data_IF_491687547443
#
_entry.id   IF_491687547443
#
_cell.length_a   1.000
_cell.length_b   1.000
_cell.length_c   1.000
_cell.angle_alpha   90.00
_cell.angle_beta   90.00
_cell.angle_gamma   90.00
#
_symmetry.space_group_name_H-M   'P 1'
#
loop_
_entity.id
_entity.type
_entity.pdbx_description
1 polymer ?
#
# COMPACT_ATOMS: atom_id res chain seq x y z
N UNK A 1 11.46 14.60 -29.80
CA UNK A 1 11.51 15.72 -28.68
C UNK A 1 11.50 14.97 -27.88
N UNK A 2 12.28 14.80 -26.60
CA UNK A 2 11.92 14.54 -25.19
C UNK A 2 11.43 15.43 -24.03
N UNK A 3 10.03 15.39 -24.04
CA UNK A 3 9.25 15.83 -22.82
C UNK A 3 9.82 14.96 -21.78
N UNK A 4 11.31 14.93 -21.01
CA UNK A 4 11.03 14.91 -19.33
C UNK A 4 10.04 15.57 -18.64
N UNK A 5 9.27 14.91 -18.07
CA UNK A 5 8.43 15.52 -17.67
C UNK A 5 8.81 15.84 -16.04
N UNK A 6 9.31 17.30 -15.90
CA UNK A 6 9.94 17.83 -14.79
C UNK A 6 8.55 18.48 -14.02
N UNK A 7 8.50 17.80 -13.37
CA UNK A 7 7.46 18.20 -11.93
C UNK A 7 8.15 19.46 -11.32
N UNK A 8 8.59 20.20 -11.81
CA UNK A 8 8.55 21.80 -11.19
C UNK A 8 7.23 22.92 -10.58
N UNK A 9 6.84 22.72 -9.57
CA UNK A 9 5.95 22.94 -9.23
C UNK A 9 6.20 24.39 -8.37
N UNK A 10 5.87 25.63 -8.98
CA UNK A 10 6.35 27.04 -8.77
C UNK A 10 6.13 27.27 -6.86
N UNK A 11 6.58 27.41 -5.95
CA UNK A 11 6.60 28.01 -4.81
C UNK A 11 5.44 28.62 -4.50
N UNK A 12 5.03 27.90 -3.57
CA UNK A 12 3.62 28.74 -2.97
C UNK A 12 4.22 29.85 -2.21
N UNK A 13 3.72 31.71 -2.64
CA UNK A 13 3.91 32.05 -2.03
C UNK A 13 3.68 31.96 -0.41
N UNK A 14 4.60 31.53 0.42
CA UNK A 14 4.42 31.70 1.91
C UNK A 14 3.29 32.82 2.34
N UNK A 15 2.63 32.95 2.90
CA UNK A 15 1.61 33.95 4.12
C UNK A 15 2.65 34.29 5.13
N UNK A 16 2.92 35.58 5.25
CA UNK A 16 3.80 36.16 6.44
C UNK A 16 2.82 36.11 7.61
N UNK A 17 2.93 35.28 8.88
CA UNK A 17 1.69 34.96 9.58
C UNK A 17 3.05 35.31 11.12
N UNK A 18 3.13 36.63 11.33
CA UNK A 18 3.45 37.77 12.08
C UNK A 18 2.11 38.42 12.77
N UNK A 19 1.07 37.55 13.25
CA UNK A 19 0.28 38.25 14.59
C UNK A 19 -0.54 37.24 14.85
N UNK A 20 -0.40 37.32 16.50
CA UNK A 20 -1.71 36.56 17.42
C UNK A 20 -1.43 35.47 17.59
N UNK A 21 -1.00 34.54 18.48
CA UNK A 21 -1.50 33.39 18.83
C UNK A 21 -2.05 32.98 19.78
N UNK A 22 -3.52 32.33 18.79
CA UNK A 22 -3.98 31.49 19.30
C UNK A 22 -3.50 30.46 18.70
N UNK A 23 -2.89 29.60 19.20
CA UNK A 23 -2.67 28.37 18.83
C UNK A 23 -3.12 27.74 18.48
N UNK A 24 -3.08 27.65 17.06
CA UNK A 24 -3.59 26.77 15.89
C UNK A 24 -3.76 24.84 16.61
N UNK A 25 -5.21 24.24 16.43
CA UNK A 25 -4.71 23.10 17.35
C UNK A 25 -4.00 22.06 15.87
N UNK A 26 -2.89 21.22 16.82
CA UNK A 26 -2.01 20.83 15.86
C UNK A 26 -2.77 19.18 15.31
N UNK A 27 -3.09 19.57 13.77
CA UNK A 27 -3.80 17.96 13.40
C UNK A 27 -3.19 16.50 13.56
N UNK A 28 -2.26 16.85 13.90
CA UNK A 28 -1.21 15.08 14.34
C UNK A 28 -1.96 14.86 15.56
N UNK A 29 -2.36 15.79 16.75
CA UNK A 29 -2.42 15.91 18.08
C UNK A 29 -3.63 15.56 18.21
N UNK A 30 -4.84 16.11 17.36
CA UNK A 30 -6.14 15.74 17.24
C UNK A 30 -6.59 14.46 16.98
N UNK A 31 -5.57 14.15 15.55
CA UNK A 31 -5.60 12.52 14.91
C UNK A 31 -5.18 11.52 16.11
N UNK A 32 -4.16 12.09 16.66
CA UNK A 32 -3.66 10.97 17.79
C UNK A 32 -4.84 10.78 18.73
N UNK A 33 -5.39 11.43 19.65
CA UNK A 33 -5.79 11.49 20.26
C UNK A 33 -6.77 10.16 19.71
N UNK A 34 -7.33 10.32 18.38
CA UNK A 34 -8.69 9.58 18.42
C UNK A 34 -8.23 7.94 18.52
N UNK A 35 -6.78 7.93 18.35
CA UNK A 35 -6.52 6.58 18.82
C UNK A 35 -5.90 5.79 20.04
N UNK A 36 -6.53 7.18 20.95
CA UNK A 36 -5.87 6.78 22.50
C UNK A 36 -7.28 6.31 23.36
N UNK A 37 -7.08 5.12 23.77
CA UNK A 37 -8.26 4.94 24.08
C UNK A 37 -8.35 5.27 25.85
N UNK A 38 -9.79 5.75 25.87
CA UNK A 38 -10.04 6.70 27.18
C UNK A 38 -9.79 6.00 28.81
N UNK A 39 -9.14 6.58 29.32
CA UNK A 39 -8.40 6.00 30.71
C UNK A 39 -6.96 5.67 30.80
N UNK A 40 -6.42 6.27 29.62
CA UNK A 40 -5.13 5.25 29.54
C UNK A 40 -4.25 6.56 29.90
N UNK A 41 -3.22 6.41 30.49
CA UNK A 41 -1.47 6.46 31.22
C UNK A 41 -0.93 6.93 29.82
N UNK A 42 -0.84 7.53 29.50
CA UNK A 42 0.00 8.78 28.11
C UNK A 42 1.46 9.18 28.66
N UNK A 43 2.35 8.84 27.61
CA UNK A 43 3.15 9.07 27.48
C UNK A 43 3.58 10.23 25.99
N UNK A 44 3.94 11.18 26.12
CA UNK A 44 4.45 11.81 24.60
C UNK A 44 5.59 12.96 25.10
N UNK A 45 6.39 11.60 23.82
CA UNK A 45 7.58 12.11 23.84
C UNK A 45 7.73 13.04 22.71
N UNK A 46 7.01 14.18 22.37
CA UNK A 46 6.84 14.90 21.16
C UNK A 46 7.65 16.12 21.66
N UNK A 47 7.63 17.30 20.91
CA UNK A 47 8.47 18.43 21.69
C UNK A 47 7.24 19.42 22.13
N UNK A 48 6.02 19.60 21.65
CA UNK A 48 5.12 20.19 21.33
C UNK A 48 4.19 20.60 22.23
N UNK A 49 3.94 19.67 23.05
CA UNK A 49 2.80 19.36 24.17
C UNK A 49 1.43 19.51 23.80
N UNK A 50 1.29 19.54 22.14
CA UNK A 50 0.49 19.99 21.82
C UNK A 50 -1.36 18.34 22.03
N UNK A 51 -0.74 17.35 22.56
CA UNK A 51 -1.25 16.42 22.78
C UNK A 51 -2.28 16.37 23.72
N UNK A 52 -1.67 17.22 24.64
CA UNK A 52 -2.36 17.00 26.12
C UNK A 52 -4.11 17.71 26.09
N UNK A 53 -4.49 18.44 24.97
CA UNK A 53 -5.52 19.10 24.88
C UNK A 53 -6.19 18.10 24.30
N UNK A 54 -6.04 17.20 23.58
CA UNK A 54 -6.72 16.26 22.48
C UNK A 54 -6.97 14.96 22.78
N UNK A 55 -6.34 14.61 24.06
CA UNK A 55 -7.20 13.42 24.96
C UNK A 55 -8.39 12.80 25.19
N UNK A 56 -8.34 11.80 25.28
CA UNK A 56 -9.88 11.55 25.62
C UNK A 56 -9.85 11.93 27.18
N UNK A 57 -11.09 11.63 27.47
CA UNK A 57 -11.70 11.52 28.98
C UNK A 57 -11.04 10.62 29.69
N UNK A 58 -10.52 11.25 31.58
CA UNK A 58 -9.96 10.48 31.98
C UNK A 58 -8.78 9.67 31.48
N UNK A 59 -7.78 10.43 30.75
CA UNK A 59 -6.33 9.73 30.58
C UNK A 59 -5.65 10.90 31.26
N UNK A 60 -4.25 10.34 32.10
CA UNK A 60 -3.47 11.18 32.49
C UNK A 60 -2.36 10.65 31.45
N UNK A 61 -1.58 12.30 31.54
CA UNK A 61 -0.57 12.75 31.04
C UNK A 61 0.47 13.34 31.02
N UNK A 62 1.47 12.34 30.43
CA UNK A 62 3.06 13.33 30.85
C UNK A 62 3.85 13.33 29.46
N UNK A 63 3.63 14.95 29.68
CA UNK A 63 4.98 15.08 28.55
C UNK A 63 6.60 15.26 28.64
N UNK A 64 7.39 15.38 27.27
CA UNK A 64 8.80 15.66 27.23
C UNK A 64 9.35 16.27 28.52
N UNK A 65 8.78 17.34 28.87
CA UNK A 65 9.45 18.46 29.31
C UNK A 65 9.18 18.08 31.22
N UNK A 66 8.63 16.89 31.01
CA UNK A 66 8.46 16.43 32.86
C UNK A 66 9.15 15.10 32.72
N UNK A 67 9.79 14.58 31.93
CA UNK A 67 10.19 13.02 31.88
C UNK A 67 11.61 13.40 31.76
N UNK A 68 12.11 12.46 33.09
CA UNK A 68 13.39 12.46 33.39
C UNK A 68 13.84 11.06 32.93
N UNK A 69 15.34 10.80 32.65
CA UNK A 69 15.63 9.05 32.17
C UNK A 69 15.88 9.52 33.80
N UNK A 70 16.27 7.43 33.93
CA UNK A 70 17.47 6.97 34.78
C UNK A 70 18.77 7.89 34.85
N UNK A 71 18.23 8.71 36.32
CA UNK A 71 19.70 9.17 36.75
C UNK A 71 19.03 11.00 36.66
N UNK A 72 17.97 11.26 36.57
CA UNK A 72 17.44 12.49 36.76
C UNK A 72 17.75 13.40 35.89
N UNK A 73 18.56 13.48 35.11
CA UNK A 73 18.47 14.11 33.77
C UNK A 73 17.25 14.49 33.00
N UNK A 74 17.49 15.30 32.01
CA UNK A 74 15.94 15.62 30.84
C UNK A 74 16.90 14.89 29.94
N UNK A 75 16.09 13.61 29.21
CA UNK A 75 15.21 13.16 28.32
C UNK A 75 16.07 13.60 26.99
N UNK A 76 16.96 13.09 26.56
CA UNK A 76 17.39 13.83 25.08
C UNK A 76 17.27 12.42 24.36
N UNK A 77 16.12 12.48 23.51
CA UNK A 77 15.42 11.08 22.76
C UNK A 77 16.46 11.27 21.30
N UNK A 78 17.18 12.22 20.73
CA UNK A 78 17.43 12.26 19.57
C UNK A 78 19.09 11.90 19.87
N UNK A 79 19.65 12.04 20.79
CA UNK A 79 20.85 11.46 21.51
C UNK A 79 20.48 9.92 22.09
N UNK A 80 20.13 8.97 21.60
CA UNK A 80 19.17 7.89 21.90
C UNK A 80 18.94 7.37 24.05
N UNK A 81 18.97 8.65 24.30
CA UNK A 81 18.36 8.81 25.84
C UNK A 81 16.83 8.03 25.31
N UNK A 82 16.11 7.13 26.33
CA UNK A 82 15.14 6.82 26.22
C UNK A 82 14.16 6.74 28.31
N UNK A 83 13.40 7.30 27.92
CA UNK A 83 12.76 7.39 29.58
C UNK A 83 11.92 6.08 29.77
N UNK A 84 13.01 4.60 29.98
CA UNK A 84 12.02 3.40 30.14
C UNK A 84 11.27 3.16 30.57
N UNK A 85 11.47 4.22 32.69
CA UNK A 85 10.87 3.07 33.35
C UNK A 85 9.11 4.14 33.03
N UNK A 86 9.43 5.79 32.63
CA UNK A 86 8.16 6.25 32.21
C UNK A 86 7.09 5.41 31.45
N UNK A 87 7.84 4.84 30.43
CA UNK A 87 7.40 4.15 28.97
C UNK A 87 6.36 2.69 29.98
N UNK A 88 7.71 1.84 30.29
CA UNK A 88 6.80 0.65 31.17
C UNK A 88 5.60 1.48 32.58
N UNK A 89 5.49 2.49 32.71
CA UNK A 89 4.52 2.77 33.68
C UNK A 89 2.96 3.17 32.73
N UNK A 90 3.02 3.67 31.64
CA UNK A 90 2.11 4.46 30.52
C UNK A 90 1.46 3.27 29.96
N UNK A 91 0.34 3.36 29.44
CA UNK A 91 -0.50 2.62 28.66
C UNK A 91 0.22 2.78 26.59
N UNK A 92 0.32 4.14 26.60
CA UNK A 92 0.27 4.43 25.13
C UNK A 92 1.79 5.33 25.32
N UNK A 93 2.71 5.14 24.25
CA UNK A 93 4.04 6.59 24.36
C UNK A 93 3.44 6.49 22.72
N UNK A 94 3.28 8.26 22.64
CA UNK A 94 3.02 9.09 21.46
C UNK A 94 4.52 9.58 21.06
N UNK A 95 4.87 9.52 19.62
CA UNK A 95 5.60 10.38 19.34
C UNK A 95 5.36 10.96 17.90
N UNK A 96 5.20 12.45 18.06
CA UNK A 96 4.37 12.77 16.87
C UNK A 96 5.66 13.51 16.27
N UNK A 97 6.07 13.34 14.90
CA UNK A 97 7.50 14.00 14.91
C UNK A 97 8.48 13.73 15.45
N UNK A 98 8.53 13.00 15.79
CA UNK A 98 10.40 12.11 16.85
C UNK A 98 10.99 10.76 16.03
N UNK A 99 10.53 9.94 14.93
CA UNK A 99 11.04 9.17 14.81
C UNK A 99 11.88 10.14 13.74
N UNK A 100 11.57 10.76 13.06
CA UNK A 100 12.54 11.67 11.81
C UNK A 100 13.43 12.39 12.31
N UNK A 101 13.72 12.55 13.52
CA UNK A 101 14.67 13.52 14.02
C UNK A 101 15.82 12.53 14.80
N UNK A 102 15.71 10.80 14.78
CA UNK A 102 16.54 10.12 15.32
C UNK A 102 17.46 9.30 14.56
N UNK A 103 18.23 9.47 14.55
CA UNK A 103 19.73 8.94 13.33
C UNK A 103 19.58 7.42 13.56
N UNK A 104 19.50 6.84 15.46
CA UNK A 104 19.44 5.26 15.14
C UNK A 104 18.12 4.91 15.72
N UNK A 105 17.10 4.66 14.84
CA UNK A 105 15.75 3.96 14.89
C UNK A 105 15.79 2.56 15.63
N UNK A 106 16.61 1.60 15.29
CA UNK A 106 16.75 1.00 15.99
C UNK A 106 17.00 0.53 17.66
N UNK A 107 18.05 1.68 17.75
CA UNK A 107 18.18 1.63 19.08
C UNK A 107 16.92 1.90 19.79
N UNK A 108 16.12 3.26 19.51
CA UNK A 108 15.07 3.38 19.70
C UNK A 108 13.65 2.47 20.24
N UNK A 109 13.82 1.66 19.06
CA UNK A 109 12.52 0.28 19.09
C UNK A 109 13.62 -1.00 19.65
N UNK A 110 14.80 -1.06 20.21
CA UNK A 110 15.23 -1.48 21.31
C UNK A 110 14.23 -1.69 22.46
N UNK A 111 14.57 -0.39 22.72
CA UNK A 111 13.59 0.27 24.43
C UNK A 111 12.22 0.23 24.07
N UNK A 112 11.47 0.16 23.38
CA UNK A 112 9.96 0.43 23.30
C UNK A 112 9.84 -1.24 22.89
N UNK A 113 10.28 -1.96 22.50
CA UNK A 113 10.35 -3.55 22.80
C UNK A 113 10.10 -4.08 24.01
N UNK A 114 11.29 -3.37 25.38
CA UNK A 114 10.88 -4.24 26.07
C UNK A 114 9.56 -3.34 27.15
N UNK A 115 9.41 -2.15 26.23
CA UNK A 115 8.32 -1.07 27.94
C UNK A 115 7.02 -1.98 27.13
N UNK A 116 6.71 -3.19 26.16
CA UNK A 116 5.61 -3.61 25.22
C UNK A 116 4.35 -2.61 25.19
N UNK A 117 4.62 -1.10 25.41
CA UNK A 117 3.30 -0.42 25.18
C UNK A 117 2.75 -0.13 23.71
N UNK A 118 1.35 -0.05 23.84
CA UNK A 118 1.31 1.12 22.03
C UNK A 118 1.63 1.87 21.85
N UNK A 119 2.35 1.65 20.56
CA UNK A 119 2.89 3.51 20.05
C UNK A 119 2.04 3.80 19.06
N UNK A 120 2.28 5.41 19.32
CA UNK A 120 1.31 6.11 18.45
C UNK A 120 2.39 6.81 18.00
N UNK A 121 2.66 7.19 16.61
CA UNK A 121 3.73 8.04 16.16
C UNK A 121 3.46 8.44 14.65
N UNK A 122 3.66 9.85 14.33
CA UNK A 122 3.93 10.13 12.74
C UNK A 122 4.93 10.31 11.84
N UNK A 123 5.11 10.26 10.82
CA UNK A 123 5.83 9.79 9.77
C UNK A 123 6.14 10.77 8.24
N UNK A 124 7.19 11.56 8.27
CA UNK A 124 7.06 11.54 6.88
C UNK A 124 8.57 10.63 5.84
N UNK A 125 7.22 9.88 5.53
CA UNK A 125 8.01 8.43 4.47
C UNK A 125 8.62 8.99 3.38
N UNK A 126 9.77 8.40 3.10
CA UNK A 126 10.30 8.72 1.84
C UNK A 126 9.81 8.73 0.41
N UNK A 127 8.81 7.93 0.41
CA UNK A 127 7.65 7.89 -1.13
C UNK A 127 6.60 8.43 -0.79
N UNK A 128 6.45 9.44 0.37
CA UNK A 128 5.13 10.27 0.37
C UNK A 128 5.93 12.02 0.19
N UNK A 129 7.60 12.29 0.82
CA UNK A 129 8.26 13.25 0.49
C UNK A 129 9.57 13.25 0.01
N UNK A 130 9.45 13.92 -1.16
CA UNK A 130 10.95 14.11 -1.81
C UNK A 130 11.94 13.85 -1.24
N UNK A 131 12.82 13.39 -1.68
CA UNK A 131 14.40 13.69 -0.95
C UNK A 131 15.30 14.78 -0.40
N UNK A 132 15.09 15.96 -1.36
CA UNK A 132 15.27 17.71 -1.23
C UNK A 132 14.51 18.19 -0.05
N UNK A 133 13.12 17.54 -0.26
CA UNK A 133 12.41 18.60 0.94
C UNK A 133 12.96 17.74 2.68
N UNK A 134 12.80 16.93 2.56
CA UNK A 134 13.43 15.77 3.34
C UNK A 134 14.31 16.57 4.03
N UNK A 135 15.58 16.91 3.57
CA UNK A 135 16.71 17.64 3.82
C UNK A 135 16.78 18.93 4.27
N UNK A 136 15.54 19.99 3.38
CA UNK A 136 15.28 21.01 4.27
C UNK A 136 14.88 20.85 5.51
N UNK A 137 13.95 20.03 5.86
CA UNK A 137 13.29 19.48 6.79
C UNK A 137 14.26 19.19 8.11
N UNK A 138 15.67 18.93 7.98
CA UNK A 138 16.37 18.27 8.93
C UNK A 138 16.16 17.06 9.43
N UNK A 139 15.26 16.45 8.31
CA UNK A 139 15.08 14.79 9.27
C UNK A 139 16.71 14.41 8.84
N UNK A 140 16.63 13.63 10.14
CA UNK A 140 18.03 12.67 9.88
C UNK A 140 17.90 11.37 9.83
N UNK A 141 16.68 10.71 9.51
CA UNK A 141 16.36 9.28 8.55
C UNK A 141 15.59 9.49 7.65
N UNK A 142 15.39 7.94 6.97
CA UNK A 142 15.17 8.12 5.37
C UNK A 142 14.36 6.73 5.15
N UNK A 143 13.19 6.84 5.91
CA UNK A 143 12.69 5.39 5.66
C UNK A 143 11.63 5.75 4.78
N UNK A 144 11.08 4.56 3.96
CA UNK A 144 10.14 4.66 3.30
C UNK A 144 8.94 3.94 3.98
N UNK A 145 7.44 4.09 3.71
CA UNK A 145 6.84 3.46 4.52
C UNK A 145 7.00 1.28 4.57
N UNK A 146 7.58 1.29 3.66
CA UNK A 146 8.01 -0.08 3.80
C UNK A 146 9.15 -1.16 4.19
N UNK A 147 9.88 0.09 4.38
CA UNK A 147 11.68 -0.32 5.42
C UNK A 147 10.45 0.33 7.19
N UNK A 148 9.73 0.83 7.47
CA UNK A 148 8.78 1.27 9.06
C UNK A 148 8.51 -0.22 9.09
N UNK A 149 7.59 -0.50 8.19
CA UNK A 149 6.53 -1.59 7.99
C UNK A 149 8.06 -3.27 9.22
N UNK A 150 8.62 -2.97 7.92
CA UNK A 150 10.07 -4.45 8.39
C UNK A 150 10.56 -4.26 9.86
N UNK A 151 11.32 -2.59 9.82
CA UNK A 151 11.58 -2.50 11.37
C UNK A 151 10.56 -2.61 12.30
N UNK A 152 9.33 -1.87 12.42
CA UNK A 152 8.31 -2.25 13.23
C UNK A 152 8.06 -4.08 13.18
N UNK A 153 8.52 -4.55 12.35
CA UNK A 153 8.05 -6.21 12.92
C UNK A 153 9.21 -6.89 13.37
N UNK A 154 10.26 -6.23 13.08
CA UNK A 154 11.74 -7.04 13.59
C UNK A 154 11.91 -6.64 14.95
N UNK A 155 11.14 -5.47 15.65
CA UNK A 155 11.07 -5.18 16.81
C UNK A 155 9.43 -5.79 17.58
N UNK A 156 9.29 -6.66 17.08
CA UNK A 156 7.69 -7.27 17.12
C UNK A 156 6.21 -6.49 17.43
N UNK A 157 6.33 -4.81 16.45
CA UNK A 157 5.02 -4.10 16.72
C UNK A 157 4.66 -4.32 15.61
N UNK A 158 3.27 -4.64 15.26
CA UNK A 158 2.76 -4.35 14.14
C UNK A 158 1.31 -2.61 13.91
N UNK A 159 1.24 -2.66 12.94
CA UNK A 159 0.65 -1.72 12.60
C UNK A 159 -0.64 -1.78 12.62
N UNK A 160 -1.59 -1.62 13.67
CA UNK A 160 -2.68 -1.97 14.03
C UNK A 160 -3.57 -1.24 12.84
N UNK A 161 -3.37 0.04 12.69
CA UNK A 161 -4.03 1.43 11.94
C UNK A 161 -3.00 2.62 11.42
N UNK A 162 -3.68 3.18 10.50
CA UNK A 162 -3.03 4.43 9.78
C UNK A 162 -3.85 5.18 9.56
N UNK A 163 -3.60 6.38 9.77
CA UNK A 163 -4.13 7.94 8.83
C UNK A 163 -3.26 8.82 8.12
N UNK A 164 -3.69 9.31 7.37
CA UNK A 164 -3.24 10.25 6.53
C UNK A 164 -3.50 11.87 7.70
N UNK A 165 -2.34 12.47 7.80
CA UNK A 165 -2.34 13.85 8.15
C UNK A 165 -2.41 14.74 7.80
N UNK A 166 -1.61 14.87 6.60
CA UNK A 166 -1.33 15.61 5.35
C UNK A 166 -0.87 15.01 4.25
N UNK A 167 -0.28 15.42 3.01
CA UNK A 167 0.01 14.77 2.05
C UNK A 167 1.48 14.70 2.14
N UNK A 168 2.22 14.69 2.93
CA UNK A 168 3.31 13.91 3.57
C UNK A 168 3.62 13.24 4.74
N UNK A 169 2.69 13.06 5.50
CA UNK A 169 2.45 12.47 7.09
C UNK A 169 1.75 11.71 7.43
N UNK A 170 1.57 10.55 7.85
CA UNK A 170 1.14 9.55 8.06
C UNK A 170 0.89 8.96 9.59
N UNK A 171 0.06 9.07 10.42
CA UNK A 171 0.27 8.77 11.48
C UNK A 171 -0.17 7.36 11.37
N UNK A 172 0.57 6.32 12.71
CA UNK A 172 0.50 5.53 12.66
C UNK A 172 0.60 4.66 14.02
N UNK A 173 -0.48 3.97 14.44
CA UNK A 173 -0.83 3.46 15.74
C UNK A 173 -0.08 1.67 15.75
N UNK A 174 1.19 1.15 16.50
CA UNK A 174 1.83 -0.10 16.56
C UNK A 174 1.31 -0.54 18.16
N UNK A 175 0.88 -1.71 17.58
CA UNK A 175 0.74 -2.76 18.67
C UNK A 175 1.97 -3.48 18.99
N UNK A 176 2.14 -4.32 20.41
CA UNK A 176 3.08 -5.01 20.17
C UNK A 176 2.41 -6.83 20.11
N UNK A 177 3.65 -6.88 19.32
CA UNK A 177 2.43 -8.41 18.63
C UNK A 177 2.35 -9.48 19.53
N UNK A 178 3.19 -9.67 21.00
CA UNK A 178 2.40 -10.59 21.97
C UNK A 178 1.15 -9.94 22.51
N UNK A 179 0.66 -8.76 22.47
CA UNK A 179 -0.48 -8.59 23.04
C UNK A 179 -1.57 -8.90 21.93
N UNK A 180 -1.66 -8.94 20.50
CA UNK A 180 -2.17 -9.61 19.90
C UNK A 180 -2.46 -11.19 20.15
N UNK A 181 -3.24 -11.02 20.90
CA UNK A 181 -3.71 -12.45 21.75
C UNK A 181 -3.54 -13.63 20.31
N UNK A 182 -2.83 -14.83 20.21
CA UNK A 182 -3.00 -15.80 19.00
C UNK A 182 -4.52 -16.57 19.13
N UNK A 183 -5.12 -15.71 18.58
CA UNK A 183 -6.25 -16.64 17.62
C UNK A 183 -4.66 -17.09 17.10
N UNK A 184 -5.02 -18.44 16.88
CA UNK A 184 -4.13 -19.09 16.19
C UNK A 184 -3.65 -18.54 14.47
N UNK A 185 -2.61 -17.67 15.19
CA UNK A 185 -2.43 -16.89 14.44
C UNK A 185 -2.44 -17.28 12.37
N UNK A 186 -3.20 -17.56 11.73
CA UNK A 186 -3.89 -18.07 10.28
C UNK A 186 -1.79 -17.50 9.43
N UNK A 187 -1.25 -18.76 8.91
CA UNK A 187 -0.08 -18.00 8.27
C UNK A 187 -0.19 -17.68 7.00
N UNK A 188 -0.45 -16.43 6.48
CA UNK A 188 -0.52 -16.26 5.20
C UNK A 188 0.64 -15.87 4.02
N UNK A 189 0.70 -16.68 3.07
CA UNK A 189 1.82 -15.87 2.35
C UNK A 189 1.21 -14.81 1.26
N UNK A 190 1.63 -13.82 1.21
CA UNK A 190 1.57 -12.99 0.25
C UNK A 190 2.29 -12.96 -1.42
N UNK A 191 2.55 -13.10 -2.36
CA UNK A 191 3.41 -13.33 -3.42
C UNK A 191 3.09 -11.84 -4.14
N UNK A 192 3.72 -11.24 -4.54
CA UNK A 192 3.99 -10.24 -5.36
C UNK A 192 5.07 -10.07 -6.93
N UNK A 193 4.58 -9.09 -7.01
CA UNK A 193 5.65 -8.74 -8.15
C UNK A 193 7.22 -8.03 -7.85
N UNK A 194 6.68 -7.66 -6.71
CA UNK A 194 8.45 -6.93 -5.96
C UNK A 194 8.45 -6.11 -6.28
N UNK A 195 7.96 -5.11 -7.45
CA UNK A 195 8.07 -4.17 -7.45
C UNK A 195 7.59 -2.65 -7.18
N UNK A 196 8.20 -2.38 -6.09
CA UNK A 196 7.70 -1.50 -4.91
C UNK A 196 7.63 -0.02 -4.77
N UNK A 197 8.42 0.04 -5.99
CA UNK A 197 8.35 1.53 -6.39
C UNK A 197 7.87 2.14 -7.54
N UNK A 198 7.01 1.16 -8.03
CA UNK A 198 6.09 1.47 -9.21
C UNK A 198 4.65 1.10 -8.70
N UNK A 199 4.31 2.57 -9.47
CA UNK A 199 2.44 2.75 -9.08
C UNK A 199 1.69 1.53 -9.26
N UNK A 200 1.95 0.73 -10.25
CA UNK A 200 0.99 -0.79 -10.28
C UNK A 200 1.05 -1.80 -9.06
N UNK A 201 2.27 -1.85 -8.91
CA UNK A 201 2.85 -3.41 -8.14
C UNK A 201 3.01 -2.73 -6.91
N UNK A 202 2.88 -1.09 -6.31
CA UNK A 202 1.91 -0.72 -4.72
C UNK A 202 1.11 -0.93 -4.43
N UNK A 203 0.25 -0.26 -5.71
CA UNK A 203 -1.05 -0.11 -5.73
C UNK A 203 -1.66 -1.80 -5.12
N UNK A 204 -1.21 -2.50 -5.56
CA UNK A 204 -1.70 -4.01 -6.09
C UNK A 204 -1.41 -4.62 -4.79
N UNK A 205 -0.05 -3.87 -3.66
CA UNK A 205 0.13 -4.96 -2.56
C UNK A 205 -0.88 -4.28 -1.30
N UNK A 206 -1.36 -2.50 -1.79
CA UNK A 206 -2.04 -2.25 -0.46
C UNK A 206 -3.36 -2.61 -0.57
N UNK A 207 -3.78 -3.22 -2.05
CA UNK A 207 -5.47 -3.69 -1.56
C UNK A 207 -5.03 -5.02 -1.07
N UNK A 208 -4.11 -5.72 -1.48
CA UNK A 208 -3.90 -7.05 -0.85
C UNK A 208 -3.94 -6.72 0.00
N UNK A 209 -3.44 -6.08 0.90
CA UNK A 209 -3.03 -6.06 2.21
C UNK A 209 -4.31 -5.61 2.69
N UNK A 210 -5.06 -4.46 2.25
CA UNK A 210 -6.22 -4.21 2.57
C UNK A 210 -7.50 -5.36 2.78
N UNK A 211 -7.40 -6.39 2.21
CA UNK A 211 -8.13 -7.37 2.23
C UNK A 211 -8.14 -8.28 3.25
N UNK A 212 -6.37 -8.91 3.69
CA UNK A 212 -6.01 -9.10 4.82
C UNK A 212 -6.62 -9.05 6.25
N UNK A 213 -7.51 -9.83 7.00
CA UNK A 213 -7.21 -9.95 8.42
C UNK A 213 -6.49 -9.14 9.45
N UNK A 214 -6.70 -8.50 10.27
CA UNK A 214 -5.29 -7.76 11.33
C UNK A 214 -4.73 -8.78 12.04
N UNK A 215 -5.39 -10.20 11.96
CA UNK A 215 -5.05 -11.05 12.91
C UNK A 215 -4.26 -12.28 12.50
N UNK A 216 -3.66 -12.28 11.10
CA UNK A 216 -2.97 -12.66 9.62
C UNK A 216 -1.62 -12.48 10.08
N UNK A 217 -1.05 -13.83 10.18
CA UNK A 217 0.40 -13.86 10.57
C UNK A 217 1.10 -13.73 8.49
N UNK A 218 0.99 -12.62 8.17
CA UNK A 218 1.07 -11.78 6.78
C UNK A 218 2.76 -11.77 6.18
N UNK A 219 3.18 -12.77 6.09
CA UNK A 219 4.40 -13.21 5.31
C UNK A 219 4.70 -12.79 3.54
N UNK A 220 5.13 -11.68 3.73
CA UNK A 220 5.31 -11.11 1.84
C UNK A 220 6.65 -11.67 1.36
N UNK A 221 6.24 -12.36 0.11
CA UNK A 221 7.31 -12.73 -1.00
C UNK A 221 7.52 -11.68 -2.11
N UNK A 222 8.40 -11.81 -2.59
CA UNK A 222 8.73 -11.65 -4.05
C UNK A 222 9.47 -12.81 -4.97
N UNK A 223 9.39 -12.55 -6.20
CA UNK A 223 9.33 -13.57 -7.10
C UNK A 223 10.37 -13.47 -7.31
N UNK A 224 11.53 -12.88 -6.90
CA UNK A 224 12.83 -13.27 -6.68
C UNK A 224 13.56 -13.72 -5.18
N UNK A 225 12.73 -13.76 -4.38
CA UNK A 225 12.74 -14.13 -2.76
C UNK A 225 12.02 -15.21 -2.45
N UNK A 226 11.36 -16.25 -3.40
CA UNK A 226 10.76 -17.53 -3.25
C UNK A 226 11.44 -18.36 -2.16
N UNK A 227 12.65 -18.48 -2.21
CA UNK A 227 13.41 -19.07 -1.17
C UNK A 227 13.06 -18.59 -0.26
N UNK A 228 12.74 -17.62 0.45
CA UNK A 228 12.63 -17.45 1.65
C UNK A 228 11.10 -17.81 2.24
N UNK A 229 10.44 -18.95 1.22
CA UNK A 229 9.02 -19.27 1.40
C UNK A 229 9.36 -19.95 2.76
N UNK A 230 8.27 -19.78 3.66
CA UNK A 230 8.10 -21.18 4.72
C UNK A 230 7.56 -22.23 4.52
N UNK A 231 8.02 -23.61 5.35
CA UNK A 231 7.94 -24.35 4.89
C UNK A 231 6.31 -24.82 5.23
N UNK A 232 5.26 -23.89 5.22
CA UNK A 232 3.62 -24.18 5.40
C UNK A 232 3.11 -23.06 5.61
N UNK A 233 2.03 -22.93 4.97
CA UNK A 233 0.87 -22.04 4.98
C UNK A 233 -0.10 -22.24 4.90
N UNK A 234 -1.40 -21.84 5.63
CA UNK A 234 -2.80 -21.85 6.02
C UNK A 234 -3.11 -20.97 4.31
N UNK A 235 -2.64 -19.90 3.64
CA UNK A 235 -3.20 -19.48 3.20
C UNK A 235 -1.73 -18.72 2.32
N UNK A 236 -1.84 -18.88 0.47
CA UNK A 236 -0.82 -18.40 0.17
C UNK A 236 -1.97 -17.54 -1.01
N UNK A 237 -1.79 -16.52 -1.17
CA UNK A 237 -2.20 -15.01 -2.11
C UNK A 237 -1.37 -14.22 -2.92
N UNK A 238 -1.28 -15.25 -4.44
CA UNK A 238 -0.64 -14.57 -5.09
C UNK A 238 -1.90 -13.64 -6.14
N UNK A 239 -0.94 -12.33 -5.47
CA UNK A 239 -1.70 -11.31 -5.86
C UNK A 239 -0.79 -10.06 -7.21
N UNK A 240 -1.27 -10.24 -8.10
CA UNK A 240 -0.02 -8.63 -9.09
C UNK A 240 -0.47 -7.55 -9.64
N UNK A 241 -0.05 -6.81 -9.39
CA UNK A 241 -0.34 -5.73 -9.94
C UNK A 241 0.05 -5.17 -11.29
N UNK A 242 0.83 -6.17 -11.80
CA UNK A 242 0.97 -6.53 -13.37
C UNK A 242 0.57 -7.77 -13.64
N UNK A 243 0.70 -8.04 -14.85
CA UNK A 243 -0.11 -9.52 -15.52
C UNK A 243 1.00 -10.32 -15.27
N UNK A 244 0.46 -11.95 -14.83
CA UNK A 244 1.18 -13.07 -15.01
C UNK A 244 2.26 -13.13 -16.33
N UNK A 245 3.27 -13.48 -16.37
CA UNK A 245 4.36 -13.59 -17.53
C UNK A 245 5.04 -15.00 -17.66
N UNK A 246 5.70 -15.25 -18.53
CA UNK A 246 6.30 -16.53 -19.09
C UNK A 246 7.25 -16.62 -17.66
N UNK A 247 8.08 -15.11 -17.50
CA UNK A 247 9.24 -16.00 -16.34
C UNK A 247 8.94 -15.25 -14.87
N UNK A 248 7.25 -15.15 -14.26
CA UNK A 248 6.74 -15.74 -13.12
C UNK A 248 6.15 -17.17 -12.89
N UNK A 249 6.41 -17.97 -14.06
CA UNK A 249 5.50 -19.42 -14.20
C UNK A 249 6.89 -20.36 -13.89
N UNK A 250 7.68 -20.05 -12.75
CA UNK A 250 8.91 -21.33 -12.41
C UNK A 250 8.43 -22.20 -11.76
N UNK A 251 8.92 -23.38 -11.17
CA UNK A 251 8.45 -24.30 -10.33
C UNK A 251 8.62 -23.46 -8.69
N UNK A 252 9.49 -23.07 -8.55
CA UNK A 252 9.27 -22.13 -7.32
C UNK A 252 8.42 -21.51 -7.01
N UNK A 253 7.22 -20.89 -7.67
CA UNK A 253 6.09 -20.36 -7.80
C UNK A 253 4.78 -21.56 -7.65
N UNK A 254 5.36 -22.62 -8.08
CA UNK A 254 4.18 -23.67 -7.89
C UNK A 254 4.31 -24.70 -6.49
N UNK A 255 5.75 -24.55 -6.35
CA UNK A 255 6.19 -24.97 -4.79
C UNK A 255 5.46 -24.37 -3.70
N UNK A 256 5.87 -23.03 -3.74
CA UNK A 256 5.30 -21.97 -2.30
C UNK A 256 3.76 -22.17 -2.70
N UNK A 257 2.88 -22.50 -3.72
CA UNK A 257 1.41 -22.36 -3.90
C UNK A 257 1.47 -23.85 -3.48
N UNK A 258 2.01 -24.98 -3.64
CA UNK A 258 1.92 -25.88 -3.33
C UNK A 258 2.40 -26.62 -1.59
N UNK A 259 2.73 -25.65 -0.94
CA UNK A 259 2.51 -25.74 0.30
C UNK A 259 1.69 -25.02 1.23
N UNK A 260 0.62 -24.78 0.80
CA UNK A 260 -0.80 -24.08 1.39
C UNK A 260 -1.45 -24.70 1.31
N UNK A 261 -2.24 -24.90 2.55
CA UNK A 261 -3.45 -25.63 2.49
C UNK A 261 -4.96 -25.44 1.65
N UNK A 262 -4.45 -23.55 1.20
CA UNK A 262 -5.44 -22.94 0.42
C UNK A 262 -4.51 -21.90 -0.39
N UNK A 263 -5.15 -21.85 -1.60
CA UNK A 263 -4.33 -20.89 -2.45
C UNK A 263 -5.35 -20.13 -3.43
N UNK A 264 -4.96 -19.02 -3.20
CA UNK A 264 -5.75 -17.68 -4.14
C UNK A 264 -4.96 -16.78 -5.22
N UNK A 265 -5.36 -17.19 -6.86
CA UNK A 265 -4.55 -16.45 -7.51
C UNK A 265 -5.22 -14.75 -7.87
N UNK A 266 -5.13 -13.44 -7.99
CA UNK A 266 -5.34 -12.48 -8.29
C UNK A 266 -4.64 -11.62 -9.55
N UNK A 267 -4.67 -11.96 -10.37
CA UNK A 267 -3.57 -12.14 -11.75
C UNK A 267 -4.87 -11.88 -13.02
N UNK A 268 -3.81 -10.67 -13.69
CA UNK A 268 -4.25 -10.83 -15.45
C UNK A 268 -3.37 -11.64 -16.17
N UNK A 269 -3.25 -12.40 -16.82
CA UNK A 269 -1.84 -12.56 -18.07
C UNK A 269 -1.59 -11.67 -19.10
N UNK A 270 -0.32 -11.32 -18.89
CA UNK A 270 0.40 -10.91 -20.13
C UNK A 270 1.36 -11.04 -21.20
N UNK A 271 1.38 -10.72 -22.73
CA UNK A 271 2.29 -11.20 -23.50
C UNK A 271 2.51 -12.86 -23.39
N UNK A 272 0.52 -13.17 -23.62
CA UNK A 272 0.03 -14.11 -23.95
C UNK A 272 0.51 -15.24 -24.95
N UNK A 273 1.27 -14.96 -26.08
CA UNK A 273 1.61 -15.58 -26.74
C UNK A 273 3.22 -16.74 -26.61
N UNK A 274 3.55 -16.07 -25.44
CA UNK A 274 4.82 -16.02 -24.62
C UNK A 274 4.67 -17.43 -23.21
N UNK A 275 3.44 -17.56 -23.07
CA UNK A 275 3.42 -17.76 -21.99
C UNK A 275 3.28 -19.38 -22.27
N UNK A 276 4.00 -20.69 -21.69
CA UNK A 276 3.98 -21.81 -21.57
C UNK A 276 2.43 -22.18 -21.28
N UNK A 277 1.67 -22.86 -21.99
CA UNK A 277 0.13 -23.04 -21.58
C UNK A 277 0.13 -24.39 -20.40
N UNK A 278 0.88 -25.24 -21.00
CA UNK A 278 1.11 -26.28 -19.55
C UNK A 278 1.46 -25.72 -17.81
N UNK A 279 2.46 -24.59 -18.18
CA UNK A 279 2.83 -24.28 -17.01
C UNK A 279 1.67 -23.41 -15.89
N UNK A 280 0.77 -21.91 -17.26
CA UNK A 280 0.01 -21.56 -16.25
C UNK A 280 -1.14 -22.74 -16.07
N UNK A 281 -1.75 -23.82 -16.63
CA UNK A 281 -2.02 -24.92 -16.44
C UNK A 281 -1.89 -25.04 -15.11
N UNK A 282 -1.13 -25.93 -14.77
CA UNK A 282 -0.42 -26.28 -13.71
C UNK A 282 -1.00 -25.52 -12.27
N UNK A 283 -0.36 -24.01 -12.56
CA UNK A 283 -0.41 -23.00 -11.61
C UNK A 283 -2.01 -22.88 -11.69
N UNK A 284 -2.95 -22.75 -12.44
CA UNK A 284 -4.28 -22.52 -11.99
C UNK A 284 -5.00 -24.26 -11.30
N UNK A 285 -4.77 -25.27 -11.62
CA UNK A 285 -4.97 -26.30 -10.63
C UNK A 285 -4.75 -26.41 -9.71
N UNK A 286 -3.22 -25.60 -9.17
CA UNK A 286 -3.12 -25.55 -7.76
C UNK A 286 -4.36 -24.61 -7.25
N UNK A 287 -4.36 -23.59 -7.67
CA UNK A 287 -5.41 -22.30 -6.68
C UNK A 287 -6.86 -22.76 -6.93
N UNK A 288 -7.20 -23.00 -5.46
CA UNK A 288 -8.79 -23.07 -5.17
C UNK A 288 -9.30 -22.04 -5.61
N UNK A 289 -9.05 -20.99 -5.88
CA UNK A 289 -9.31 -20.22 -6.99
C UNK A 289 -8.87 -18.88 -7.31
N UNK A 290 -9.06 -18.38 -8.59
CA UNK A 290 -8.38 -17.87 -9.50
C UNK A 290 -9.32 -16.40 -9.98
N UNK A 291 -9.16 -15.62 -9.13
CA UNK A 291 -9.96 -14.24 -9.72
C UNK A 291 -8.81 -13.65 -10.46
N UNK A 292 -9.43 -13.87 -12.16
CA UNK A 292 -8.50 -13.70 -13.34
C UNK A 292 -9.01 -12.01 -13.98
N UNK A 293 -8.69 -11.22 -13.81
CA UNK A 293 -8.46 -9.86 -14.26
C UNK A 293 -9.04 -9.50 -15.67
N UNK A 294 -8.99 -10.32 -16.51
CA UNK A 294 -9.60 -10.11 -17.77
C UNK A 294 -10.22 -11.04 -18.22
N UNK A 295 -12.04 -10.41 -18.93
CA UNK A 295 -12.83 -12.06 -19.50
C UNK A 295 -12.14 -12.93 -20.26
N UNK A 296 -10.89 -12.01 -21.32
CA UNK A 296 -10.14 -12.84 -22.11
C UNK A 296 -9.32 -14.02 -21.30
N UNK A 297 -9.35 -14.03 -20.37
CA UNK A 297 -8.19 -15.19 -19.17
C UNK A 297 -9.20 -16.20 -19.42
N UNK A 298 -10.59 -15.60 -18.33
CA UNK A 298 -11.76 -16.80 -18.52
C UNK A 298 -12.27 -17.43 -19.67
N UNK A 299 -12.25 -16.62 -20.95
CA UNK A 299 -12.45 -17.76 -21.82
C UNK A 299 -11.23 -18.75 -22.44
N UNK A 300 -10.00 -18.38 -21.75
CA UNK A 300 -8.95 -18.61 -22.59
C UNK A 300 -8.06 -20.16 -21.43
N UNK A 301 -8.75 -19.94 -20.43
CA UNK A 301 -7.61 -21.05 -19.88
C UNK A 301 -8.81 -21.12 -18.61
N UNK A 302 -10.05 -20.38 -18.20
CA UNK A 302 -11.09 -21.10 -17.30
C UNK A 302 -12.06 -21.67 -17.93
N UNK A 303 -12.28 -22.11 -19.19
CA UNK A 303 -13.33 -22.92 -19.87
C UNK A 303 -13.28 -24.50 -19.03
N UNK A 304 -14.23 -24.80 -18.67
CA UNK A 304 -13.89 -25.90 -17.91
C UNK A 304 -13.46 -26.31 -16.62
N UNK A 305 -13.45 -25.23 -15.86
CA UNK A 305 -12.29 -25.18 -14.78
C UNK A 305 -13.89 -24.17 -14.22
N UNK A 306 -14.23 -24.74 -12.33
CA UNK A 306 -15.35 -24.06 -11.56
C UNK A 306 -14.55 -23.23 -10.61
N UNK A 307 -12.96 -23.22 -10.92
CA UNK A 307 -11.96 -21.93 -9.92
C UNK A 307 -11.35 -21.12 -10.47
N UNK A 308 -12.21 -20.87 -11.30
CA UNK A 308 -11.66 -19.72 -12.36
C UNK A 308 -13.33 -18.57 -12.43
N UNK A 309 -12.80 -17.21 -11.64
CA UNK A 309 -14.18 -16.41 -11.99
C UNK A 309 -13.55 -14.81 -12.10
N UNK A 310 -14.21 -14.75 -13.16
CA UNK A 310 -13.94 -13.01 -13.46
C UNK A 310 -13.97 -11.72 -12.21
N UNK A 311 -12.53 -11.14 -12.16
CA UNK A 311 -12.83 -10.23 -11.26
C UNK A 311 -12.89 -8.68 -11.75
N UNK A 312 -12.43 -8.64 -12.98
CA UNK A 312 -12.01 -7.17 -13.73
C UNK A 312 -10.66 -6.72 -13.19
N UNK A 313 -10.40 -5.61 -13.55
CA UNK A 313 -9.33 -4.73 -12.86
C UNK A 313 -9.59 -3.76 -11.91
N UNK A 314 -9.09 -5.07 -10.85
CA UNK A 314 -9.69 -4.83 -9.33
C UNK A 314 -8.58 -3.23 -9.04
N UNK A 315 -7.47 -2.36 -9.80
CA UNK A 315 -7.01 -1.48 -9.37
C UNK A 315 -7.81 0.04 -9.54
N UNK A 316 -8.80 -0.38 -10.53
CA UNK A 316 -9.68 0.71 -10.38
C UNK A 316 -10.64 1.20 -9.07
N UNK A 317 -10.73 0.28 -8.31
CA UNK A 317 -11.29 0.44 -7.57
C UNK A 317 -10.63 2.01 -6.55
N UNK A 318 -9.26 1.83 -6.38
CA UNK A 318 -8.52 2.91 -5.75
C UNK A 318 -8.92 4.16 -6.80
N UNK A 319 -9.38 4.23 -7.61
CA UNK A 319 -9.50 5.77 -8.47
C UNK A 319 -10.50 6.28 -8.38
N UNK A 320 -11.01 7.37 -7.56
CA UNK A 320 -11.84 8.28 -7.50
C UNK A 320 -12.64 8.70 -8.84
N UNK A 321 -14.05 8.44 -9.03
CA UNK A 321 -14.38 9.17 -10.12
C UNK A 321 -14.65 10.72 -9.98
N UNK A 322 -13.20 11.19 -11.17
CA UNK A 322 -13.48 12.71 -11.12
C UNK A 322 -13.68 13.69 -12.22
N UNK A 323 -13.74 14.40 -12.37
CA UNK A 323 -13.47 15.74 -13.77
C UNK A 323 -12.20 16.11 -13.98
N UNK A 324 -11.74 16.21 -15.08
CA UNK A 324 -10.82 16.27 -15.54
C UNK A 324 -10.80 18.21 -15.96
N UNK A 325 -9.51 18.99 -15.71
CA UNK A 325 -10.04 20.72 -15.78
C UNK A 325 -8.81 21.36 -16.64
N UNK A 326 -7.80 20.15 -16.91
CA UNK A 326 -6.59 21.11 -17.19
C UNK A 326 -6.82 20.19 -19.21
N UNK A 327 -6.69 21.04 -20.12
CA UNK A 327 -6.80 20.74 -21.30
C UNK A 327 -5.29 20.51 -22.18
N UNK A 328 -4.21 21.07 -21.22
CA UNK A 328 -3.25 20.12 -21.50
C UNK A 328 -2.73 18.79 -21.30
N UNK A 329 -2.70 18.39 -22.41
CA UNK A 329 -2.32 16.54 -22.66
C UNK A 329 -0.93 16.24 -22.12
N UNK A 330 -1.30 15.01 -20.93
CA UNK A 330 -0.32 14.21 -20.42
C UNK A 330 -0.01 12.86 -20.78
N UNK A 331 1.32 13.03 -21.13
CA UNK A 331 1.77 11.79 -21.86
C UNK A 331 2.52 10.80 -20.89
N UNK A 332 2.50 9.83 -20.32
CA UNK A 332 3.12 8.90 -19.64
C UNK A 332 3.52 7.59 -20.47
N UNK A 333 4.94 7.77 -20.63
CA UNK A 333 5.83 6.81 -21.59
C UNK A 333 6.27 5.53 -20.97
N UNK A 334 7.05 6.28 -19.70
CA UNK A 334 8.11 5.61 -18.60
C UNK A 334 7.82 4.90 -17.36
N UNK A 335 7.89 4.24 -16.42
CA UNK A 335 7.25 3.75 -15.56
C UNK A 335 7.13 4.72 -14.50
N UNK A 336 5.93 5.40 -14.05
CA UNK A 336 5.37 5.86 -12.89
C UNK A 336 6.39 5.47 -11.27
N UNK A 337 7.02 6.15 -11.01
CA UNK A 337 7.75 5.53 -9.56
C UNK A 337 6.48 6.72 -8.79
N UNK A 338 6.51 6.19 -7.36
CA UNK A 338 6.26 6.81 -6.42
C UNK A 338 7.17 7.32 -5.44
N UNK A 339 7.50 8.21 -5.72
CA UNK A 339 8.29 8.52 -5.16
C UNK A 339 8.14 9.92 -4.46
N UNK A 340 6.36 10.50 -4.91
CA UNK A 340 5.17 10.63 -3.79
C UNK A 340 4.50 10.26 -3.30
N UNK A 341 3.42 10.70 -2.47
CA UNK A 341 1.80 10.41 -2.37
C UNK A 341 1.04 9.73 -3.41
N UNK A 342 0.53 8.15 -3.29
CA UNK A 342 -0.10 8.08 -4.31
C UNK A 342 -1.35 8.72 -4.86
N UNK A 343 -1.87 9.68 -3.66
CA UNK A 343 -3.34 10.48 -4.20
C UNK A 343 -2.47 11.61 -4.97
N UNK A 344 -0.95 12.29 -4.73
CA UNK A 344 -1.10 13.07 -5.54
C UNK A 344 -0.74 12.62 -7.13
N UNK A 345 0.01 11.60 -7.38
CA UNK A 345 0.17 10.79 -7.79
C UNK A 345 -1.32 10.74 -9.60
N UNK A 346 -2.18 9.98 -8.59
CA UNK A 346 -3.47 9.97 -9.33
C UNK A 346 -4.59 11.11 -9.18
N UNK A 347 -4.08 12.14 -8.51
CA UNK A 347 -4.70 13.87 -8.48
C UNK A 347 -3.73 14.30 -9.71
N UNK A 348 -2.97 13.84 -10.09
CA UNK A 348 -1.58 14.24 -11.72
C UNK A 348 -2.57 13.97 -13.03
N UNK A 349 -2.89 12.72 -12.90
CA UNK A 349 -3.25 12.20 -13.80
C UNK A 349 -4.72 12.60 -13.91
N UNK A 350 -5.46 12.52 -13.27
CA UNK A 350 -6.93 12.66 -13.51
C UNK A 350 -7.60 14.02 -13.36
N UNK A 351 -6.24 15.49 -13.24
CA UNK A 351 -7.05 16.29 -13.58
C UNK A 351 -6.39 17.06 -15.27
N UNK A 352 -5.94 15.68 -16.08
CA UNK A 352 -5.51 16.36 -17.41
C UNK A 352 -7.19 15.71 -18.44
N UNK A 353 -7.71 16.67 -18.97
CA UNK A 353 -8.82 15.89 -20.17
C UNK A 353 -8.28 15.06 -21.10
N UNK A 354 -7.39 15.11 -21.75
CA UNK A 354 -6.77 13.81 -22.86
C UNK A 354 -5.40 13.42 -22.31
N UNK A 355 -5.18 12.16 -22.26
CA UNK A 355 -4.03 11.45 -21.69
C UNK A 355 -3.33 10.22 -22.46
N UNK A 356 -2.36 9.96 -23.00
CA UNK A 356 -2.02 9.26 -23.47
C UNK A 356 -1.00 8.43 -22.34
N UNK A 357 -0.99 7.09 -22.57
CA UNK A 357 -0.26 6.33 -22.18
C UNK A 357 0.44 4.91 -22.24
N UNK A 358 1.78 4.71 -22.48
CA UNK A 358 2.34 2.79 -22.44
C UNK A 358 2.32 2.18 -21.24
N UNK A 359 1.64 2.70 -20.06
CA UNK A 359 1.48 2.34 -18.83
C UNK A 359 -0.15 1.72 -18.64
N UNK A 360 -0.06 0.69 -17.99
CA UNK A 360 -1.65 0.14 -17.72
C UNK A 360 -2.13 1.39 -16.73
N UNK A 361 -1.85 0.53 -15.51
CA UNK A 361 -2.13 1.34 -14.37
C UNK A 361 -2.56 3.14 -14.54
N UNK A 362 -1.27 3.83 -14.89
CA UNK A 362 -1.92 5.27 -15.66
C UNK A 362 -3.16 5.39 -16.54
N UNK A 363 -3.21 4.95 -17.73
CA UNK A 363 -4.69 4.36 -18.34
C UNK A 363 -5.82 4.14 -17.39
N UNK A 364 -5.69 3.36 -16.93
CA UNK A 364 -6.89 3.05 -15.93
C UNK A 364 -7.06 3.90 -14.68
N UNK A 365 -6.10 4.56 -13.79
CA UNK A 365 -6.69 5.92 -13.89
C UNK A 365 -6.76 6.88 -14.34
N UNK A 366 -6.54 7.57 -15.43
CA UNK A 366 -6.96 8.49 -16.77
C UNK A 366 -8.24 8.01 -17.24
N UNK A 367 -9.31 6.93 -16.54
CA UNK A 367 -10.30 6.09 -17.52
C UNK A 367 -11.40 6.89 -16.75
N UNK A 368 -10.82 7.18 -15.44
CA UNK A 368 -11.78 7.41 -14.25
C UNK A 368 -12.04 9.23 -14.08
N UNK A 369 -11.76 10.12 -14.98
CA UNK A 369 -11.18 11.65 -15.07
C UNK A 369 -11.56 12.06 -16.68
N UNK A 370 -10.72 11.59 -17.10
CA UNK A 370 -10.41 12.17 -18.73
C UNK A 370 -11.57 11.96 -19.32
N UNK A 371 -11.68 13.60 -20.37
CA UNK A 371 -12.12 13.17 -21.43
C UNK A 371 -11.80 12.21 -22.70
N UNK A 372 -10.80 12.20 -22.96
CA UNK A 372 -10.10 11.19 -23.79
C UNK A 372 -8.48 10.72 -23.45
N UNK A 373 -8.83 9.62 -24.03
CA UNK A 373 -7.31 8.21 -23.79
C UNK A 373 -6.87 8.05 -25.09
N UNK A 374 -5.94 7.52 -25.10
CA UNK A 374 -5.00 7.34 -26.36
C UNK A 374 -3.87 6.21 -25.42
N UNK A 375 -3.20 4.74 -26.47
CA UNK A 375 -2.37 3.78 -25.27
C UNK A 375 -1.41 3.37 -26.37
N UNK A 376 -0.50 3.16 -26.44
CA UNK A 376 -0.02 1.86 -27.11
C UNK A 376 0.73 0.46 -26.28
N UNK A 377 0.26 -0.35 -26.34
CA UNK A 377 0.56 -2.22 -26.25
C UNK A 377 2.26 -1.92 -25.78
N UNK A 378 2.82 -2.50 -24.09
CA UNK A 378 3.83 -2.40 -24.09
C UNK A 378 4.47 -3.79 -25.21
N UNK A 379 5.55 -3.28 -26.24
CA UNK A 379 6.35 -4.64 -26.70
C UNK A 379 7.24 -5.38 -25.67
N UNK A 380 6.82 -7.10 -26.09
CA UNK A 380 8.09 -7.69 -25.13
C UNK A 380 9.76 -7.53 -25.53
N UNK A 381 10.56 -7.32 -24.44
CA UNK A 381 11.78 -7.51 -24.51
C UNK A 381 12.36 -8.02 -24.90
N UNK A 382 11.73 -9.90 -25.04
CA UNK A 382 12.53 -10.80 -25.88
C UNK A 382 11.46 -11.19 -26.88
N UNK A 383 10.80 -10.63 -27.59
CA UNK A 383 10.26 -10.98 -28.66
C UNK A 383 9.49 -9.48 -29.63
N UNK A 384 10.34 -8.98 -30.25
CA UNK A 384 9.86 -7.46 -30.77
C UNK A 384 8.72 -8.38 -31.62
N UNK A 385 7.35 -7.22 -31.79
CA UNK A 385 6.46 -8.08 -32.44
C UNK A 385 5.15 -8.63 -31.66
N UNK A 386 5.79 -8.95 -30.89
CA UNK A 386 4.59 -9.49 -29.23
C UNK A 386 4.32 -8.32 -28.76
N UNK A 387 3.25 -8.20 -27.80
CA UNK A 387 2.61 -7.00 -27.01
C UNK A 387 1.80 -7.54 -26.18
N UNK A 388 2.02 -6.60 -24.64
CA UNK A 388 1.20 -7.11 -23.54
C UNK A 388 -0.22 -7.81 -23.76
N UNK A 389 -0.58 -6.93 -24.13
CA UNK A 389 -2.11 -7.42 -24.69
C UNK A 389 -3.78 -7.18 -23.72
N UNK A 390 -2.65 -6.32 -22.58
CA UNK A 390 -3.34 -5.70 -21.24
C UNK A 390 -4.36 -4.46 -21.58
N UNK A 391 -3.90 -3.77 -22.18
CA UNK A 391 -4.63 -2.71 -22.67
C UNK A 391 -5.97 -2.72 -23.29
N UNK A 392 -5.55 -3.62 -24.22
CA UNK A 392 -6.71 -4.09 -25.27
C UNK A 392 -8.13 -5.40 -24.15
N UNK A 393 -7.32 -5.99 -23.47
CA UNK A 393 -7.88 -6.75 -22.46
C UNK A 393 -8.74 -5.70 -21.93
N UNK A 394 -8.91 -5.03 -21.27
CA UNK A 394 -9.28 -4.36 -20.30
C UNK A 394 -9.96 -3.18 -20.90
N UNK A 395 -9.71 -2.61 -22.09
CA UNK A 395 -10.38 -1.77 -22.73
C UNK A 395 -11.92 -2.30 -22.96
N UNK A 396 -12.09 -3.95 -23.62
CA UNK A 396 -12.71 -4.97 -23.94
C UNK A 396 -13.33 -5.00 -22.85
N UNK A 397 -13.02 -5.52 -21.34
CA UNK A 397 -13.91 -5.56 -20.63
C UNK A 397 -14.76 -4.25 -20.18
N UNK A 398 -14.51 -2.76 -20.25
CA UNK A 398 -14.55 -1.52 -19.68
C UNK A 398 -15.68 -1.47 -20.68
N UNK A 399 -15.44 -1.48 -22.27
CA UNK A 399 -16.47 -0.78 -23.10
C UNK A 399 -17.21 -1.81 -24.14
N UNK A 400 -16.47 -2.85 -23.88
CA UNK A 400 -17.01 -4.34 -24.98
C UNK A 400 -16.33 -3.80 -26.44
N UNK A 401 -15.13 -3.29 -26.51
CA UNK A 401 -14.60 -3.14 -27.89
C UNK A 401 -12.96 -2.42 -27.22
N UNK A 402 -12.21 -2.92 -28.50
CA UNK A 402 -10.91 -2.54 -28.94
C UNK A 402 -10.92 -1.13 -29.32
N UNK A 403 -10.00 0.09 -29.12
CA UNK A 403 -9.54 1.19 -29.69
C UNK A 403 -7.81 0.93 -30.61
N UNK A 404 -7.93 1.88 -31.29
CA UNK A 404 -6.75 1.38 -32.51
C UNK A 404 -5.30 2.29 -31.16
N UNK A 405 -4.47 1.35 -31.43
CA UNK A 405 -3.46 2.00 -30.64
C UNK A 405 -3.29 3.76 -31.54
N UNK A 406 -2.54 4.53 -30.62
CA UNK A 406 -2.15 5.62 -31.10
C UNK A 406 -2.81 6.66 -31.47
N UNK A 407 -4.18 6.59 -31.30
CA UNK A 407 -5.66 7.42 -31.48
C UNK A 407 -6.49 7.81 -29.86
N UNK A 408 -6.46 9.06 -29.97
CA UNK A 408 -7.38 9.16 -29.23
C UNK A 408 -8.86 9.17 -29.45
N UNK A 409 -9.57 8.57 -28.34
CA UNK A 409 -10.81 8.09 -28.02
C UNK A 409 -11.76 8.59 -27.02
N UNK A 410 -12.98 8.61 -27.27
CA UNK A 410 -14.02 9.69 -26.18
C UNK A 410 -13.96 8.44 -25.16
N UNK A 411 -13.83 8.73 -23.85
CA UNK A 411 -14.16 7.69 -22.87
C UNK A 411 -15.56 7.79 -22.61
N UNK A 412 -16.23 6.39 -22.62
CA UNK A 412 -17.42 6.73 -22.08
C UNK A 412 -17.38 6.47 -20.62
N UNK A 413 -17.69 7.46 -19.86
CA UNK A 413 -17.29 7.49 -18.36
C UNK A 413 -18.95 6.88 -17.59
N UNK A 414 -19.97 6.63 -18.41
CA UNK A 414 -20.82 5.69 -18.03
C UNK A 414 -20.49 3.99 -17.46
N UNK A 415 -19.81 3.84 -18.78
CA UNK A 415 -19.16 2.49 -19.24
C UNK A 415 -17.88 2.57 -17.66
N UNK A 416 -17.00 3.11 -17.84
CA UNK A 416 -16.47 3.23 -16.74
C UNK A 416 -16.72 3.19 -15.10
N UNK A 417 -17.86 3.95 -15.04
CA UNK A 417 -18.69 3.71 -13.64
C UNK A 417 -19.33 2.07 -13.57
N UNK A 418 -19.92 1.81 -14.67
CA UNK A 418 -20.61 0.95 -14.34
C UNK A 418 -19.65 -0.52 -13.86
N UNK A 419 -18.49 -0.16 -15.00
CA UNK A 419 -16.97 -1.55 -14.62
C UNK A 419 -16.61 -1.13 -13.37
N UNK A 420 -16.08 -0.01 -12.71
CA UNK A 420 -15.68 0.12 -11.12
C UNK A 420 -16.85 -0.26 -10.16
N UNK A 421 -18.26 0.06 -10.49
CA UNK A 421 -18.68 -0.79 -9.35
C UNK A 421 -19.07 -2.60 -9.80
N UNK A 422 -19.13 -3.18 -10.63
CA UNK A 422 -19.01 -4.12 -10.71
C UNK A 422 -17.45 -4.98 -10.01
N UNK A 423 -16.41 -3.78 -10.34
CA UNK A 423 -15.02 -4.57 -9.44
C UNK A 423 -15.36 -4.50 -8.45
N UNK A 424 -15.32 -3.72 -7.92
CA UNK A 424 -15.86 -2.86 -6.26
C UNK A 424 -16.77 -3.91 -5.44
N UNK A 425 -17.66 -4.78 -6.51
CA UNK A 425 -18.49 -5.88 -5.69
C UNK A 425 -17.65 -6.95 -6.06
N UNK A 426 -17.14 -7.43 -7.06
CA UNK A 426 -15.98 -8.56 -6.86
C UNK A 426 -14.77 -8.57 -5.96
N UNK A 427 -14.43 -7.14 -5.43
CA UNK A 427 -13.12 -7.29 -4.65
C UNK A 427 -13.65 -7.94 -3.25
N UNK A 428 -15.02 -7.36 -2.90
CA UNK A 428 -15.93 -7.98 -1.46
C UNK A 428 -15.46 -9.41 -1.94
N UNK A 429 -16.05 -9.92 -2.48
CA UNK A 429 -16.06 -11.53 -2.72
C UNK A 429 -14.77 -12.15 -2.61
N UNK A 430 -13.48 -11.10 -2.79
CA UNK A 430 -12.51 -11.81 -2.85
C UNK A 430 -12.26 -11.53 -1.40
N UNK A 431 -12.09 -10.66 -1.27
CA UNK A 431 -12.63 -10.61 0.87
C UNK A 431 -13.01 -11.74 1.90
N UNK A 432 -14.06 -11.65 1.06
CA UNK A 432 -14.96 -12.71 1.98
C UNK A 432 -15.18 -14.51 1.59
N UNK A 433 -13.71 -14.62 0.48
CA UNK A 433 -13.61 -15.58 0.16
C UNK A 433 -12.56 -15.93 0.92
N UNK A 434 -11.35 -14.80 1.00
CA UNK A 434 -10.04 -14.95 2.01
C UNK A 434 -10.61 -15.40 3.73
N UNK A 435 -11.74 -14.53 4.54
CA UNK A 435 -12.19 -14.54 5.39
C UNK A 435 -12.70 -16.09 5.65
N UNK A 436 -13.28 -16.65 4.49
CA UNK A 436 -13.91 -17.90 4.67
C UNK A 436 -12.99 -19.10 5.08
N UNK A 437 -11.89 -18.91 3.79
CA UNK A 437 -10.91 -19.43 4.06
C UNK A 437 -10.01 -19.61 5.15
N UNK A 438 -9.30 -18.66 5.90
CA UNK A 438 -9.05 -18.41 7.28
C UNK A 438 -9.76 -18.99 8.01
N UNK A 439 -11.40 -18.47 8.44
CA UNK A 439 -12.14 -18.81 9.33
C UNK A 439 -11.93 -20.60 9.43
N UNK A 440 -12.21 -21.57 8.51
CA UNK A 440 -12.31 -22.69 8.38
C UNK A 440 -11.06 -23.27 9.10
N UNK A 441 -10.20 -22.80 8.58
CA UNK A 441 -8.38 -23.30 9.27
C UNK A 441 -8.35 -23.09 10.66
N UNK A 442 -9.23 -21.75 11.29
CA UNK A 442 -8.97 -21.69 12.52
C UNK A 442 -10.20 -22.45 13.23
N UNK A 443 -11.02 -23.00 12.59
CA UNK A 443 -12.00 -24.03 13.20
C UNK A 443 -11.06 -25.38 13.07
N UNK A 444 -10.71 -25.60 12.11
CA UNK A 444 -9.65 -26.84 11.89
C UNK A 444 -8.70 -26.69 12.92
N UNK A 445 -7.95 -26.04 13.32
CA UNK A 445 -6.86 -26.14 14.59
C UNK A 445 -7.49 -26.17 15.73
N UNK A 446 -8.68 -25.63 16.01
CA UNK A 446 -9.12 -25.41 17.82
C UNK A 446 -9.96 -26.97 17.98
#
# INVERSE_FOLDING_TARGET
MNLQVNLNFAPDTTPDFTSSITRASDPRAELAGQFIPAGSRVLDLSADGALERSLPAGCSYQGRDRVTCDGGQTCNIADGDFPTQAAAQSDVVVMLGVLEQIADAENLFTHLRFCKQDVILSYRATDLVAGGERAALGLANAFSFYDLALLFDRYGFRIECTAPIDSGQVLMRLTPAERLKPVAACSVAVISDGNMGMFGGRLGLQMINALMPGEADVHHLYFGALHEARDKYDLVVLGLGNGMFQPLLGDEVLDVVGRAKASIGIFGTQYRELIPRPSLDRLIERLDTWFARYQDDVLMYGRGRGNVTHLGDWLIDQFPMNAATLDAPLQIVDELRVDHAFDRAIQVIQCHKNVYSTRLQPLLCALTAAETVSYAEQPSAQMPGIVSGEFRSMLIDIFGRSYPENQFFMVDRDAVRRYKARVHRNVAKVGERIDSILRNVAVAAA
#
